data_IF_999400233382
#
_entry.id   IF_999400233382
#
_cell.length_a   1.000
_cell.length_b   1.000
_cell.length_c   1.000
_cell.angle_alpha   90.00
_cell.angle_beta   90.00
_cell.angle_gamma   90.00
#
_symmetry.space_group_name_H-M   'P 1'
#
loop_
_entity.id
_entity.type
_entity.pdbx_description
1 polymer ?
#
# COMPACT_ATOMS: atom_id res chain seq x y z
N UNK A 1 -8.06 1.46 39.30
CA UNK A 1 -7.16 0.64 38.57
C UNK A 1 -8.42 0.72 37.78
N UNK A 2 -8.73 1.35 36.25
CA UNK A 2 -9.92 1.00 35.89
C UNK A 2 -9.65 0.48 33.91
N UNK A 3 -9.15 -1.02 34.24
CA UNK A 3 -8.88 -1.84 32.84
C UNK A 3 -9.33 -1.16 31.71
N UNK A 4 -8.72 -0.91 30.95
CA UNK A 4 -9.33 -0.63 29.68
C UNK A 4 -9.35 -1.93 28.80
N UNK A 5 -10.40 -2.15 28.51
CA UNK A 5 -11.38 -3.28 27.87
C UNK A 5 -10.85 -2.46 26.41
N UNK A 6 -10.09 -3.12 25.72
CA UNK A 6 -9.95 -2.77 23.90
C UNK A 6 -10.91 -3.41 23.49
N UNK A 7 -12.03 -2.68 22.99
CA UNK A 7 -13.10 -3.35 21.96
C UNK A 7 -13.02 -3.83 20.73
N UNK A 8 -13.53 -4.97 21.22
CA UNK A 8 -12.83 -5.97 19.99
C UNK A 8 -13.52 -5.11 18.93
N UNK A 9 -13.16 -4.53 18.38
CA UNK A 9 -14.07 -3.56 16.89
C UNK A 9 -14.75 -4.12 16.07
N UNK A 10 -15.68 -4.12 16.15
CA UNK A 10 -16.72 -4.87 15.04
C UNK A 10 -15.46 -4.61 13.33
N UNK A 11 -15.02 -6.13 12.70
CA UNK A 11 -13.82 -5.94 11.52
C UNK A 11 -15.19 -5.28 10.56
N UNK A 12 -14.39 -4.11 9.73
CA UNK A 12 -14.93 -3.32 8.58
C UNK A 12 -15.80 -4.71 7.55
N UNK A 13 -16.61 -4.65 7.04
CA UNK A 13 -17.04 -5.71 6.03
C UNK A 13 -16.52 -4.61 4.55
N UNK A 14 -16.40 -5.43 4.07
CA UNK A 14 -16.07 -5.01 2.10
C UNK A 14 -17.33 -6.12 1.24
N UNK A 15 -18.02 -5.41 0.62
CA UNK A 15 -18.69 -6.54 -0.31
C UNK A 15 -18.36 -5.54 -1.27
N UNK A 16 -17.63 -7.05 -2.30
CA UNK A 16 -17.37 -6.54 -3.60
C UNK A 16 -18.10 -6.94 -4.57
N UNK A 17 -18.67 -7.07 -5.78
CA UNK A 17 -19.59 -7.39 -6.60
C UNK A 17 -18.62 -7.80 -7.58
N UNK A 18 -18.26 -9.18 -8.09
CA UNK A 18 -17.46 -9.62 -9.31
C UNK A 18 -18.25 -10.57 -10.15
N UNK A 19 -17.46 -10.17 -11.63
CA UNK A 19 -18.06 -11.29 -12.27
C UNK A 19 -18.15 -12.41 -12.10
N UNK A 20 -18.95 -13.57 -13.16
CA UNK A 20 -18.61 -14.62 -12.79
C UNK A 20 -17.30 -15.28 -13.19
N UNK A 21 -16.79 -15.29 -14.32
CA UNK A 21 -15.09 -15.20 -14.87
C UNK A 21 -14.37 -14.36 -13.10
N UNK A 22 -14.30 -13.50 -13.21
CA UNK A 22 -13.30 -13.00 -12.04
C UNK A 22 -13.57 -13.82 -10.75
N UNK A 23 -14.88 -14.78 -10.24
CA UNK A 23 -15.33 -15.51 -9.56
C UNK A 23 -14.37 -16.32 -9.40
N UNK A 24 -14.36 -17.01 -10.86
CA UNK A 24 -13.97 -18.76 -11.00
C UNK A 24 -12.40 -18.34 -11.32
N UNK A 25 -11.62 -17.64 -11.48
CA UNK A 25 -10.12 -17.19 -11.24
C UNK A 25 -9.95 -17.30 -9.79
N UNK A 26 -11.05 -16.52 -9.15
CA UNK A 26 -10.49 -16.65 -7.70
C UNK A 26 -10.43 -17.74 -6.82
N UNK A 27 -11.29 -18.98 -7.61
CA UNK A 27 -11.44 -20.25 -6.58
C UNK A 27 -10.04 -20.55 -6.88
N UNK A 28 -9.46 -20.98 -8.60
CA UNK A 28 -8.65 -21.58 -8.86
C UNK A 28 -7.08 -21.00 -8.46
N UNK A 29 -7.02 -19.95 -8.20
CA UNK A 29 -5.72 -19.00 -7.51
C UNK A 29 -6.15 -19.86 -6.15
N UNK A 30 -7.13 -19.61 -5.43
CA UNK A 30 -7.02 -19.78 -3.97
C UNK A 30 -6.97 -21.55 -4.01
N UNK A 31 -7.47 -22.15 -4.83
CA UNK A 31 -6.96 -23.40 -4.56
C UNK A 31 -5.74 -23.91 -5.09
N UNK A 32 -4.56 -23.40 -5.61
CA UNK A 32 -3.38 -23.66 -6.08
C UNK A 32 -2.65 -22.99 -4.96
N UNK A 33 -3.15 -22.36 -4.24
CA UNK A 33 -1.88 -21.81 -2.93
C UNK A 33 -3.01 -22.59 -1.63
N UNK A 34 -3.93 -23.26 -1.82
CA UNK A 34 -4.36 -24.59 -0.29
C UNK A 34 -5.07 -23.59 1.09
N UNK A 35 -5.63 -22.09 0.35
CA UNK A 35 -6.02 -21.52 0.58
C UNK A 35 -7.70 -20.93 0.46
N UNK A 36 -8.26 -20.51 1.52
CA UNK A 36 -10.20 -20.21 0.78
C UNK A 36 -10.06 -18.52 -0.08
N UNK A 37 -11.16 -18.42 -0.87
CA UNK A 37 -11.45 -17.38 -1.37
C UNK A 37 -11.21 -16.32 -0.73
N UNK A 38 -11.82 -16.09 0.41
CA UNK A 38 -11.79 -14.92 1.48
C UNK A 38 -10.24 -14.56 1.49
N UNK A 39 -9.69 -15.61 2.56
CA UNK A 39 -7.91 -15.08 2.51
C UNK A 39 -7.32 -14.76 1.62
N UNK A 40 -7.46 -15.67 0.27
CA UNK A 40 -7.03 -15.64 -1.62
C UNK A 40 -6.99 -14.01 -1.02
N UNK A 41 -7.96 -13.23 -1.40
CA UNK A 41 -8.68 -11.98 -2.02
C UNK A 41 -7.85 -10.79 -0.71
N UNK A 42 -7.78 -11.21 0.73
CA UNK A 42 -7.59 -10.61 2.04
C UNK A 42 -5.92 -10.57 1.45
N UNK A 43 -5.07 -11.66 1.44
CA UNK A 43 -3.65 -11.46 0.93
C UNK A 43 -3.47 -10.67 -0.24
N UNK A 44 -4.01 -10.55 -1.08
CA UNK A 44 -3.77 -10.07 -2.23
C UNK A 44 -4.53 -8.61 -2.42
N UNK A 45 -5.69 -8.17 -1.59
CA UNK A 45 -5.48 -7.29 -1.15
C UNK A 45 -4.40 -6.23 -0.33
N UNK A 46 -4.10 -6.64 0.50
CA UNK A 46 -2.69 -6.03 1.66
C UNK A 46 -1.50 -6.06 0.57
N UNK A 47 -1.27 -7.23 0.06
CA UNK A 47 0.21 -7.47 -1.11
C UNK A 47 0.02 -6.19 -2.03
N UNK A 48 -1.30 -6.22 -2.88
CA UNK A 48 -1.26 -5.00 -3.64
C UNK A 48 -1.48 -3.30 -3.04
N UNK A 49 -1.74 -3.63 -1.78
CA UNK A 49 -1.74 -2.18 -0.98
C UNK A 49 -0.26 -1.72 0.05
N UNK A 50 0.61 -2.94 -0.16
CA UNK A 50 1.84 -2.83 0.35
C UNK A 50 2.61 -2.52 -0.82
N UNK A 51 2.66 -2.85 -1.93
CA UNK A 51 2.97 -1.96 -3.14
C UNK A 51 2.82 -1.16 -3.71
N UNK A 52 1.37 -0.43 -3.64
CA UNK A 52 1.19 0.61 -3.48
C UNK A 52 1.15 2.27 -2.77
N UNK A 53 1.51 1.57 -1.13
CA UNK A 53 1.62 2.48 -0.37
C UNK A 53 2.77 2.13 0.78
N UNK A 54 3.50 1.24 0.30
CA UNK A 54 4.76 0.76 0.76
C UNK A 54 4.20 0.12 2.26
N UNK A 55 5.60 -0.42 2.92
CA UNK A 55 5.18 -0.60 5.06
C UNK A 55 4.13 0.77 5.35
N UNK A 56 3.20 0.69 5.57
CA UNK A 56 2.22 1.63 6.67
C UNK A 56 2.29 1.17 7.71
N UNK A 57 3.62 1.23 8.23
CA UNK A 57 4.41 0.50 9.15
C UNK A 57 5.67 1.42 10.57
N UNK A 58 6.37 1.73 9.57
CA UNK A 58 7.14 2.19 10.05
C UNK A 58 8.09 3.08 9.07
N UNK A 59 8.36 3.25 7.83
CA UNK A 59 9.40 3.74 6.80
C UNK A 59 9.39 4.75 5.74
N UNK A 60 7.69 4.65 5.27
CA UNK A 60 7.61 5.44 3.85
C UNK A 60 6.65 6.58 4.26
N UNK A 61 7.24 7.72 4.99
CA UNK A 61 6.29 8.82 5.39
C UNK A 61 7.35 10.19 4.56
N UNK A 62 8.83 9.91 3.99
CA UNK A 62 9.74 11.39 3.87
C UNK A 62 10.65 11.15 2.99
N UNK A 63 10.67 10.89 1.79
CA UNK A 63 11.53 10.72 0.29
C UNK A 63 11.05 10.77 -1.10
N UNK A 64 9.88 11.76 -0.77
CA UNK A 64 9.22 12.52 -2.26
C UNK A 64 8.76 13.79 -1.57
N UNK A 65 10.00 14.55 -1.40
CA UNK A 65 9.43 16.36 -2.02
C UNK A 65 8.84 17.33 -1.15
N UNK A 66 8.18 16.77 -0.16
CA UNK A 66 7.19 17.70 1.01
C UNK A 66 7.34 17.83 2.18
N UNK A 67 8.41 16.71 3.25
CA UNK A 67 8.73 17.06 4.67
C UNK A 67 9.85 17.87 4.96
N UNK A 68 10.66 18.27 4.41
CA UNK A 68 11.98 19.16 5.10
C UNK A 68 11.63 20.36 4.63
N UNK A 69 11.92 21.63 4.98
CA UNK A 69 12.75 23.13 4.63
C UNK A 69 13.59 22.40 4.51
N UNK A 70 15.02 21.97 5.28
CA UNK A 70 16.15 22.06 5.07
C UNK A 70 16.60 20.74 4.11
N UNK A 71 15.84 20.22 3.63
CA UNK A 71 16.50 19.11 2.48
C UNK A 71 15.73 19.62 1.16
N UNK A 72 15.16 20.69 0.72
CA UNK A 72 14.88 21.03 0.22
C UNK A 72 16.14 22.49 -0.42
N UNK A 73 16.63 23.28 0.68
CA UNK A 73 17.98 23.91 0.12
C UNK A 73 19.12 23.12 -0.19
N UNK A 74 19.12 21.47 0.35
CA UNK A 74 19.77 21.01 -0.25
C UNK A 74 19.75 19.81 -1.78
N UNK A 75 18.48 20.08 -2.27
CA UNK A 75 18.06 19.60 -3.65
C UNK A 75 17.91 20.59 -4.40
N UNK A 76 17.67 22.46 -3.99
CA UNK A 76 18.24 23.35 -4.73
C UNK A 76 20.07 23.71 -5.31
N UNK A 77 20.61 22.73 -5.75
CA UNK A 77 22.11 22.15 -5.66
C UNK A 77 21.92 23.17 -7.32
N UNK A 78 22.92 23.86 -7.19
CA UNK A 78 23.29 24.44 -9.07
C UNK A 78 24.12 24.06 -9.89
N UNK A 79 24.54 23.02 -9.37
CA UNK A 79 25.32 21.77 -9.81
C UNK A 79 24.53 21.24 -10.62
N UNK A 80 23.23 20.58 -10.64
CA UNK A 80 22.29 19.91 -11.25
C UNK A 80 21.32 20.88 -12.06
N UNK A 81 21.93 21.65 -12.61
CA UNK A 81 21.26 22.78 -13.46
C UNK A 81 21.78 22.25 -15.10
N UNK A 82 22.82 21.66 -15.10
CA UNK A 82 23.37 21.15 -16.02
C UNK A 82 22.97 20.32 -16.86
N UNK A 83 21.92 19.47 -16.29
CA UNK A 83 21.16 18.40 -16.89
C UNK A 83 19.83 19.12 -17.44
N UNK A 84 19.00 20.44 -17.26
CA UNK A 84 18.28 20.91 -17.92
C UNK A 84 18.12 21.15 -19.35
N UNK A 85 19.57 21.10 -19.36
CA UNK A 85 19.47 21.51 -21.23
C UNK A 85 20.17 20.60 -21.83
N UNK A 86 19.64 19.21 -21.67
CA UNK A 86 19.58 18.05 -22.04
C UNK A 86 17.73 17.40 -22.56
N UNK A 87 17.36 18.45 -22.36
CA UNK A 87 15.77 17.97 -23.21
C UNK A 87 15.48 18.99 -24.39
N UNK A 88 15.62 17.54 -25.63
CA UNK A 88 15.90 17.73 -26.99
C UNK A 88 15.10 18.95 -27.54
#
# INVERSE_FOLDING_TARGET
MSRVTVSQGKRPRISVDVSPEVRRRLRLAAASRDVTIRQYVLEAIEERLHVDLGYEGEEIFALTAKTDPVLAELWDNPKDSKYDDLQV
#
